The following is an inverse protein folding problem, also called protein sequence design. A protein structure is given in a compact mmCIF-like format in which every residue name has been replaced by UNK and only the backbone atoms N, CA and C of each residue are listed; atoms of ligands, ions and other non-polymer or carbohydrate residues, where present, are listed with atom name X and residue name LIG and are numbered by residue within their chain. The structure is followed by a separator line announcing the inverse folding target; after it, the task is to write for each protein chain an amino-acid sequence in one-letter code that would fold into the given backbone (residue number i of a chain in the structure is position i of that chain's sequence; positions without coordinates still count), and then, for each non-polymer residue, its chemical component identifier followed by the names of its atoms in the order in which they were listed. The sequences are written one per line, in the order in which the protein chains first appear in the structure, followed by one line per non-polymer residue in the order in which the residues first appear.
data_IF_096878043916
#
_entry.id   IF_096878043916
#
_cell.length_a   1.000
_cell.length_b   1.000
_cell.length_c   1.000
_cell.angle_alpha   90.00
_cell.angle_beta   90.00
_cell.angle_gamma   90.00
#
_symmetry.space_group_name_H-M   'P 1'
#
loop_
_entity.id
_entity.type
_entity.pdbx_description
1 polymer ?
#
# COMPACT_ATOMS: atom_id res chain seq x y z
N UNK A 1 -7.36 0.90 4.72
CA UNK A 1 -7.62 2.07 4.15
C UNK A 1 -6.87 3.24 4.38
N UNK A 2 -6.75 3.97 3.82
CA UNK A 2 -6.09 5.71 4.19
C UNK A 2 -6.65 6.63 3.59
N UNK A 3 -7.34 7.60 4.78
CA UNK A 3 -8.10 8.61 4.56
C UNK A 3 -7.00 10.18 4.81
N UNK A 4 -7.29 10.63 3.71
CA UNK A 4 -6.27 12.40 3.97
C UNK A 4 -7.69 13.10 3.80
N UNK A 5 -7.17 13.66 5.00
CA UNK A 5 -8.46 15.31 4.82
C UNK A 5 -7.21 16.40 4.53
N UNK A 6 -8.20 17.52 3.99
CA UNK A 6 -7.52 18.72 3.49
C UNK A 6 -8.55 19.65 4.73
N UNK A 7 -8.17 20.65 5.18
CA UNK A 7 -8.84 22.09 5.57
C UNK A 7 -9.83 22.71 4.28
N UNK A 8 -10.94 22.77 4.06
CA UNK A 8 -11.93 23.81 3.21
C UNK A 8 -10.88 25.07 3.07
N UNK A 9 -10.47 25.73 4.74
CA UNK A 9 -10.04 27.24 4.36
C UNK A 9 -9.05 27.28 3.58
N UNK A 10 -7.89 25.82 3.48
CA UNK A 10 -6.77 26.37 2.87
C UNK A 10 -7.64 25.90 0.76
N UNK A 11 -8.41 25.94 1.04
CA UNK A 11 -9.02 25.83 -0.86
C UNK A 11 -9.33 27.23 -0.96
N UNK A 12 -10.06 27.95 0.12
CA UNK A 12 -10.43 29.42 0.00
C UNK A 12 -8.77 30.59 0.21
N UNK A 13 -8.29 30.01 0.72
CA UNK A 13 -7.29 30.73 1.38
C UNK A 13 -6.30 30.41 0.45
N UNK A 14 -5.39 31.12 1.19
CA UNK A 14 -3.41 31.48 0.68
C UNK A 14 -3.09 32.74 0.97
N UNK A 15 -1.84 32.91 0.37
CA UNK A 15 -1.17 34.10 0.58
C UNK A 15 -1.49 35.35 0.73
N UNK A 16 -1.36 35.99 1.90
CA UNK A 16 -1.77 37.73 1.63
C UNK A 16 -3.24 38.01 0.78
N UNK A 17 -4.35 37.52 0.98
CA UNK A 17 -5.31 37.55 0.72
C UNK A 17 -6.07 38.56 1.62
N UNK A 18 -6.84 39.18 1.05
CA UNK A 18 -7.64 40.72 2.15
C UNK A 18 -8.37 39.97 2.79
N UNK A 19 -8.20 40.32 4.24
CA UNK A 19 -9.76 40.36 5.13
C UNK A 19 -10.91 40.53 4.73
N UNK A 20 -11.83 39.67 5.08
CA UNK A 20 -13.18 39.69 5.04
C UNK A 20 -13.68 39.89 6.02
N UNK A 21 -13.16 40.49 6.86
CA UNK A 21 -13.48 40.99 8.27
C UNK A 21 -13.97 42.63 8.35
N UNK A 22 -15.31 42.65 8.56
CA UNK A 22 -15.74 44.01 8.35
C UNK A 22 -15.17 45.08 9.76
N UNK A 23 -14.16 44.54 10.61
CA UNK A 23 -13.24 45.52 11.20
C UNK A 23 -11.66 45.66 10.61
N UNK A 24 -11.73 44.66 9.73
CA UNK A 24 -10.85 44.75 8.67
C UNK A 24 -10.35 46.84 7.60
N UNK A 25 -9.41 47.59 7.72
CA UNK A 25 -9.36 48.52 6.70
C UNK A 25 -9.53 48.43 5.52
N UNK A 26 -9.68 47.56 4.85
CA UNK A 26 -9.54 46.61 3.09
C UNK A 26 -7.97 47.03 3.04
N UNK A 27 -7.03 47.08 3.60
CA UNK A 27 -5.72 47.12 2.82
C UNK A 27 -4.73 45.81 3.87
N UNK A 28 -5.60 45.01 4.91
CA UNK A 28 -4.82 44.07 5.59
C UNK A 28 -4.97 42.96 5.04
N UNK A 29 -4.11 42.23 4.94
CA UNK A 29 -3.69 40.89 3.83
C UNK A 29 -3.34 39.55 5.31
N UNK A 30 -3.75 38.73 5.11
CA UNK A 30 -4.25 37.49 6.06
C UNK A 30 -3.08 36.15 4.55
N UNK A 31 -2.54 35.08 5.89
CA UNK A 31 -1.67 34.63 5.44
C UNK A 31 -2.75 32.91 6.21
N UNK A 32 -3.47 32.24 4.76
CA UNK A 32 -4.49 30.96 5.36
C UNK A 32 -3.11 29.67 5.82
N UNK A 33 -2.71 29.28 6.86
CA UNK A 33 -2.18 28.26 6.82
C UNK A 33 -3.53 26.94 6.94
N UNK A 34 -2.79 26.13 5.84
CA UNK A 34 -4.03 24.62 6.45
C UNK A 34 -3.53 23.71 6.48
N UNK A 35 -4.46 23.22 7.92
CA UNK A 35 -4.00 21.89 8.82
C UNK A 35 -5.04 20.84 8.60
N UNK A 36 -5.04 20.14 7.31
CA UNK A 36 -5.55 18.84 7.46
C UNK A 36 -4.96 18.03 8.19
N UNK A 37 -5.20 16.41 7.93
CA UNK A 37 -5.28 15.34 8.74
C UNK A 37 -4.76 14.00 7.90
N UNK A 38 -3.92 12.80 8.02
CA UNK A 38 -4.33 11.45 7.49
C UNK A 38 -4.93 10.35 8.66
N UNK A 39 -5.47 9.40 8.30
CA UNK A 39 -5.74 8.74 9.52
C UNK A 39 -5.96 7.20 8.72
N UNK A 40 -5.43 6.62 9.13
CA UNK A 40 -6.11 5.30 8.41
C UNK A 40 -7.50 4.31 9.44
N UNK A 41 -8.04 3.84 8.76
CA UNK A 41 -9.42 2.71 8.56
C UNK A 41 -9.21 1.04 8.54
N UNK A 42 -9.55 0.75 9.55
CA UNK A 42 -9.63 -0.91 9.05
C UNK A 42 -10.91 -1.75 9.08
N UNK A 43 -11.27 -2.35 8.39
CA UNK A 43 -12.18 -3.06 8.15
C UNK A 43 -12.77 -4.44 9.06
N UNK A 44 -13.89 -4.05 10.51
CA UNK A 44 -13.48 -5.14 11.14
C UNK A 44 -15.48 -5.20 11.28
N UNK A 45 -15.32 -6.55 11.20
CA UNK A 45 -16.96 -7.18 11.60
C UNK A 45 -17.70 -6.77 10.15
N UNK A 46 -17.13 -6.05 8.83
CA UNK A 46 -17.75 -5.74 7.90
C UNK A 46 -17.89 -3.65 7.83
N UNK A 47 -17.37 -3.64 8.86
CA UNK A 47 -17.58 -2.05 9.43
C UNK A 47 -15.90 -1.25 9.35
N UNK A 48 -16.05 -0.06 8.89
CA UNK A 48 -14.80 0.62 8.75
C UNK A 48 -14.73 1.10 9.91
N UNK A 49 -13.79 1.12 10.69
CA UNK A 49 -13.28 1.32 12.49
C UNK A 49 -12.27 2.32 12.16
N UNK A 50 -12.39 3.66 12.28
CA UNK A 50 -11.15 4.75 12.31
C UNK A 50 -10.07 4.05 13.42
N UNK A 51 -8.67 4.83 12.92
CA UNK A 51 -7.55 4.55 13.72
C UNK A 51 -8.16 5.10 15.77
N UNK A 52 -7.51 4.71 16.54
CA UNK A 52 -7.77 5.22 17.68
C UNK A 52 -6.04 4.78 18.32
N UNK A 53 -5.68 6.17 18.93
CA UNK A 53 -4.01 6.04 19.21
C UNK A 53 -3.04 5.66 18.53
N UNK A 54 -2.98 5.87 17.25
CA UNK A 54 -2.30 5.45 15.83
C UNK A 54 -2.45 3.85 15.82
N UNK A 55 -3.58 2.91 16.32
CA UNK A 55 -3.67 2.12 15.86
C UNK A 55 -4.96 1.47 15.21
N UNK A 56 -4.76 0.76 14.66
CA UNK A 56 -6.02 0.58 13.50
C UNK A 56 -6.13 -1.12 13.16
N UNK A 57 -6.92 -2.07 13.26
CA UNK A 57 -7.18 -3.60 12.95
C UNK A 57 -5.58 -4.18 14.00
N UNK A 58 -4.78 -4.56 13.09
CA UNK A 58 -3.45 -5.27 13.40
C UNK A 58 -2.45 -4.50 13.40
N UNK A 59 -2.27 -3.02 13.00
CA UNK A 59 -0.96 -2.25 12.68
C UNK A 59 -1.13 -0.95 14.06
N UNK A 60 -0.10 -1.59 14.49
CA UNK A 60 0.25 0.00 15.61
C UNK A 60 1.66 0.99 15.21
N UNK A 61 1.54 1.84 14.79
CA UNK A 61 2.68 2.89 14.31
C UNK A 61 3.68 3.71 15.82
N UNK A 62 4.66 4.22 14.61
CA UNK A 62 5.02 4.80 15.55
C UNK A 62 4.29 6.24 16.49
N UNK A 63 3.71 6.44 16.17
CA UNK A 63 2.22 7.66 16.38
C UNK A 63 2.05 6.89 17.77
N UNK A 64 1.66 5.68 18.31
CA UNK A 64 1.29 5.10 19.49
C UNK A 64 1.93 5.43 20.97
N UNK A 65 0.63 5.18 22.02
CA UNK A 65 0.94 6.29 23.14
C UNK A 65 0.46 7.74 23.47
N UNK A 66 0.61 8.62 22.60
CA UNK A 66 0.43 10.00 22.57
C UNK A 66 -0.99 10.18 22.70
N UNK A 67 -1.91 9.33 23.42
CA UNK A 67 -3.52 9.58 23.11
C UNK A 67 -4.31 10.91 22.45
N UNK A 68 -3.67 10.47 21.36
CA UNK A 68 -4.55 11.17 20.37
C UNK A 68 -5.45 10.54 19.17
N UNK A 69 -6.09 11.06 18.58
CA UNK A 69 -6.83 10.01 17.50
C UNK A 69 -8.45 10.36 17.69
N UNK A 70 -8.92 9.88 16.58
CA UNK A 70 -10.60 10.02 16.38
C UNK A 70 -11.43 9.37 17.26
N UNK A 71 -11.07 8.38 18.22
CA UNK A 71 -12.00 7.50 18.23
C UNK A 71 -11.78 7.74 20.45
N UNK A 72 -13.15 8.08 20.23
CA UNK A 72 -13.52 8.60 21.63
C UNK A 72 -13.26 7.33 22.72
N UNK A 73 -12.54 7.49 23.78
CA UNK A 73 -12.33 6.54 24.84
C UNK A 73 -13.67 7.44 26.20
N UNK A 74 -14.16 6.61 26.25
CA UNK A 74 -15.50 6.91 27.07
C UNK A 74 -16.23 8.31 26.68
N UNK A 75 -16.77 8.16 25.49
CA UNK A 75 -17.23 9.58 25.50
C UNK A 75 -16.80 10.85 25.46
N UNK A 76 -15.68 10.74 25.74
CA UNK A 76 -14.99 12.35 25.99
C UNK A 76 -13.68 12.32 25.34
N UNK A 77 -14.06 12.80 23.74
CA UNK A 77 -13.17 12.87 22.93
C UNK A 77 -11.48 13.57 23.69
N UNK A 78 -10.50 12.89 23.84
CA UNK A 78 -9.23 12.69 25.27
C UNK A 78 -8.63 14.46 24.98
N UNK A 79 -8.85 14.99 26.43
CA UNK A 79 -9.71 16.44 26.41
C UNK A 79 -8.64 17.18 25.77
N UNK A 80 -9.30 18.24 25.06
CA UNK A 80 -8.80 19.40 24.92
C UNK A 80 -8.38 20.49 26.22
N UNK A 81 -7.34 20.26 26.36
CA UNK A 81 -6.59 21.58 27.27
C UNK A 81 -5.22 22.62 27.07
N UNK A 82 -5.30 22.70 25.82
CA UNK A 82 -4.19 23.10 25.16
C UNK A 82 -4.54 24.19 24.02
N UNK A 83 -4.42 25.93 24.51
CA UNK A 83 -4.36 26.95 23.73
C UNK A 83 -3.61 26.83 22.38
N UNK A 84 -3.26 25.94 21.90
CA UNK A 84 -2.29 25.77 20.51
C UNK A 84 -3.20 24.99 19.55
N UNK A 85 -1.81 25.05 18.54
CA UNK A 85 -2.03 24.02 17.33
C UNK A 85 -1.65 22.29 17.54
N UNK A 86 -2.34 21.98 18.20
CA UNK A 86 -1.46 20.23 18.91
C UNK A 86 -2.67 19.48 18.53
N UNK A 87 -3.64 19.84 17.47
CA UNK A 87 -4.78 18.90 17.18
C UNK A 87 -4.21 17.85 15.98
N UNK A 88 -3.45 16.92 16.33
CA UNK A 88 -2.72 15.69 15.43
C UNK A 88 -3.62 14.48 15.72
N UNK A 89 -4.48 14.36 15.18
CA UNK A 89 -4.53 12.94 14.68
C UNK A 89 -3.76 12.05 14.39
N UNK A 90 -2.87 11.30 15.40
CA UNK A 90 -1.21 10.96 14.88
C UNK A 90 -1.82 9.32 14.26
N UNK A 91 -1.42 8.65 13.22
CA UNK A 91 -1.11 7.45 13.04
C UNK A 91 0.15 7.56 12.12
N UNK A 92 0.56 8.37 11.51
CA UNK A 92 2.34 8.07 11.00
C UNK A 92 3.43 8.65 12.06
N UNK A 93 3.12 9.79 12.35
CA UNK A 93 4.34 10.35 13.08
C UNK A 93 4.43 10.72 14.66
N UNK A 94 5.93 10.01 14.82
CA UNK A 94 6.14 10.60 16.63
C UNK A 94 6.96 12.07 16.39
N UNK A 95 6.70 12.88 17.09
CA UNK A 95 7.47 14.03 17.79
C UNK A 95 8.63 13.74 18.04
N UNK A 96 9.62 13.98 17.60
CA UNK A 96 11.11 14.44 18.41
C UNK A 96 11.29 15.70 19.51
N UNK A 97 12.40 16.59 19.06
CA UNK A 97 12.57 17.80 19.39
C UNK A 97 12.08 18.94 18.48
N UNK A 98 11.53 18.66 17.09
CA UNK A 98 10.65 19.20 16.44
C UNK A 98 9.87 19.65 16.82
N UNK A 99 9.15 21.02 16.38
CA UNK A 99 8.51 22.00 16.62
C UNK A 99 7.36 22.62 16.16
N UNK A 100 7.37 22.08 14.56
CA UNK A 100 6.57 22.87 13.85
C UNK A 100 5.87 21.64 12.57
N UNK A 101 4.64 22.54 11.94
CA UNK A 101 3.70 21.59 11.18
C UNK A 101 3.43 20.36 10.67
N UNK A 102 4.29 19.34 10.91
CA UNK A 102 4.78 18.15 10.17
C UNK A 102 3.51 17.31 9.75
N UNK A 103 2.28 17.81 10.59
CA UNK A 103 1.22 17.05 10.46
C UNK A 103 0.06 17.16 9.57
N UNK A 104 0.70 18.89 9.24
CA UNK A 104 -0.28 19.33 8.46
C UNK A 104 -0.30 18.85 6.87
N UNK A 105 -0.85 18.09 6.31
CA UNK A 105 -1.56 17.68 5.49
C UNK A 105 -2.24 18.27 4.37
N UNK A 106 -1.90 18.51 3.23
CA UNK A 106 -3.03 19.86 2.83
C UNK A 106 -3.33 19.16 1.62
N UNK A 107 -3.62 17.50 1.51
CA UNK A 107 -4.85 16.41 0.88
C UNK A 107 -3.88 15.60 0.06
N UNK A 108 -3.75 16.32 -1.63
CA UNK A 108 -3.32 15.46 -2.28
C UNK A 108 -2.58 13.77 -1.60
N UNK A 109 -2.80 12.52 -2.11
CA UNK A 109 -1.95 11.74 -1.39
C UNK A 109 -2.33 10.08 -2.61
N UNK A 110 -1.18 9.35 -2.64
CA UNK A 110 -1.25 8.43 -3.42
C UNK A 110 -0.43 6.97 -2.69
N UNK A 111 -0.98 5.75 -2.67
CA UNK A 111 -0.54 4.50 -2.38
C UNK A 111 0.34 3.68 -3.49
N UNK A 112 1.22 3.49 -2.92
CA UNK A 112 2.46 2.55 -4.30
C UNK A 112 2.41 1.49 -3.61
N UNK A 113 1.32 0.69 -4.45
CA UNK A 113 1.22 -0.99 -4.31
C UNK A 113 2.18 -1.72 -4.22
N UNK A 114 2.46 -2.45 -3.27
CA UNK A 114 3.94 -3.70 -3.50
C UNK A 114 5.34 -3.22 -2.82
N UNK A 115 5.02 -1.65 -2.17
CA UNK A 115 6.17 -1.33 -1.70
C UNK A 115 5.63 -1.17 0.00
N UNK A 116 4.06 -0.65 -0.04
CA UNK A 116 3.84 -0.21 1.21
C UNK A 116 3.77 0.93 1.49
N UNK A 117 3.50 1.95 0.80
CA UNK A 117 4.52 3.00 1.28
C UNK A 117 2.96 4.27 0.61
N UNK A 118 3.09 5.13 1.43
CA UNK A 118 1.97 6.30 1.48
C UNK A 118 2.68 7.79 1.22
N UNK A 119 2.15 8.21 0.29
CA UNK A 119 2.59 9.47 -0.65
C UNK A 119 1.56 10.60 -0.28
N UNK A 120 2.05 12.01 0.52
CA UNK A 120 0.95 12.92 0.96
C UNK A 120 1.53 14.28 0.96
N UNK A 121 0.72 15.25 0.33
CA UNK A 121 1.11 16.59 0.10
C UNK A 121 1.37 17.11 1.58
N UNK A 122 2.40 17.84 1.61
CA UNK A 122 2.32 18.42 3.02
C UNK A 122 2.76 19.60 3.07
N UNK A 123 2.68 20.87 4.50
CA UNK A 123 3.23 21.92 4.79
C UNK A 123 4.33 21.36 5.65
N UNK A 124 5.48 22.30 5.34
CA UNK A 124 6.84 21.89 6.08
C UNK A 124 7.14 20.74 6.18
N UNK A 125 7.42 20.77 4.84
CA UNK A 125 8.39 19.47 4.61
C UNK A 125 9.59 19.34 4.68
N UNK A 126 10.05 20.16 4.48
CA UNK A 126 11.66 19.94 4.97
C UNK A 126 12.21 21.02 6.43
N UNK A 127 11.54 22.44 5.56
CA UNK A 127 11.78 23.34 6.20
C UNK A 127 10.62 24.11 6.66
N UNK A 128 10.05 25.17 7.79
CA UNK A 128 8.98 26.07 7.85
C UNK A 128 8.71 26.56 6.83
N UNK A 129 7.61 26.89 6.58
CA UNK A 129 6.72 27.44 5.06
C UNK A 129 7.24 26.86 3.55
N UNK A 130 7.75 25.52 4.07
CA UNK A 130 7.84 24.89 2.52
C UNK A 130 6.80 24.02 2.31
N UNK A 131 6.30 24.00 0.89
CA UNK A 131 5.57 23.03 0.75
C UNK A 131 6.07 21.80 -0.45
N UNK A 132 5.06 20.65 -0.06
CA UNK A 132 7.09 19.39 -0.24
C UNK A 132 5.41 18.36 0.27
N UNK A 133 6.16 17.28 0.24
CA UNK A 133 5.35 15.61 0.43
C UNK A 133 6.05 14.82 1.23
N UNK A 134 5.62 13.95 1.74
CA UNK A 134 5.94 13.31 2.49
C UNK A 134 5.89 11.72 1.94
N UNK A 135 6.90 10.64 2.34
CA UNK A 135 6.57 9.24 1.85
C UNK A 135 7.01 8.62 3.21
N UNK A 136 5.78 8.25 3.01
CA UNK A 136 5.40 7.20 4.77
C UNK A 136 5.25 5.89 5.00
N UNK A 137 6.01 5.12 5.90
CA UNK A 137 6.01 3.95 5.71
C UNK A 137 4.37 3.02 6.42
N UNK A 138 3.83 2.68 5.57
CA UNK A 138 2.26 1.85 5.56
C UNK A 138 2.47 0.81 7.14
N UNK A 139 3.55 0.07 7.10
CA UNK A 139 3.31 -0.47 8.36
C UNK A 139 3.62 -0.01 10.00
N UNK A 140 4.82 1.04 9.90
CA UNK A 140 5.27 1.50 10.90
C UNK A 140 5.13 2.84 11.23
N UNK A 141 4.66 3.50 9.89
CA UNK A 141 4.13 5.45 10.12
C UNK A 141 5.25 5.75 10.30
N UNK A 142 6.91 5.08 10.27
CA UNK A 142 7.85 6.53 9.40
C UNK A 142 8.03 6.88 8.51
N UNK A 143 8.43 8.12 8.45
CA UNK A 143 8.78 9.01 7.06
C UNK A 143 9.94 8.42 6.66
N UNK A 144 9.86 7.67 5.72
CA UNK A 144 11.02 7.60 4.53
C UNK A 144 12.05 8.74 3.55
N UNK A 145 11.08 9.16 3.66
CA UNK A 145 11.29 10.30 2.45
C UNK A 145 10.62 11.90 2.92
N UNK A 146 11.64 13.06 2.46
CA UNK A 146 10.32 14.26 2.19
C UNK A 146 11.08 15.10 0.84
N UNK A 147 10.40 15.70 0.35
CA UNK A 147 10.39 16.54 -0.70
C UNK A 147 9.69 17.75 -0.86
N UNK A 148 11.05 18.64 -0.71
CA UNK A 148 10.30 20.56 -0.88
C UNK A 148 9.84 20.88 -2.28
N UNK A 149 8.97 20.76 -2.93
CA UNK A 149 8.17 21.48 -4.25
C UNK A 149 8.66 22.61 -3.91
N UNK A 150 7.84 23.72 -2.81
CA UNK A 150 8.32 25.19 -3.08
C UNK A 150 8.94 25.35 -2.03
N UNK A 151 9.92 26.30 -2.21
CA UNK A 151 10.68 26.86 -0.55
C UNK A 151 9.93 27.86 0.23
N UNK A 152 10.02 27.86 1.17
CA UNK A 152 10.24 28.86 2.73
C UNK A 152 10.26 30.71 2.22
N UNK A 153 11.21 30.47 1.57
CA UNK A 153 11.22 31.92 0.67
C UNK A 153 10.63 32.11 -0.71
N UNK A 154 9.37 32.14 -0.72
CA UNK A 154 8.48 32.63 -2.16
C UNK A 154 9.35 34.39 -1.59
N UNK A 155 10.20 35.17 -2.69
CA UNK A 155 10.06 36.66 -2.81
C UNK A 155 8.95 37.11 -3.38
N UNK A 156 8.47 36.58 -3.44
CA UNK A 156 7.25 37.15 -4.84
C UNK A 156 5.81 36.70 -4.09
N UNK A 157 5.47 38.74 -4.46
CA UNK A 157 3.62 38.87 -3.77
C UNK A 157 2.86 37.89 -5.19
N UNK A 158 3.08 36.90 -5.11
CA UNK A 158 2.59 35.88 -6.81
C UNK A 158 1.44 34.86 -6.00
N UNK A 159 0.31 35.06 -6.11
CA UNK A 159 -0.81 33.97 -5.69
C UNK A 159 -0.41 32.54 -5.20
N UNK A 160 -0.77 32.29 -4.23
CA UNK A 160 -0.59 30.68 -3.58
C UNK A 160 -1.93 30.46 -2.83
N UNK A 161 -2.22 29.50 -3.25
CA UNK A 161 -3.31 28.76 -2.56
C UNK A 161 -2.52 27.54 -1.20
N UNK A 162 -3.57 27.28 -0.13
CA UNK A 162 -2.63 27.16 0.80
C UNK A 162 -2.85 25.69 0.65
N UNK A 163 -3.81 25.28 -0.02
CA UNK A 163 -3.97 23.69 -0.44
C UNK A 163 -3.40 23.64 -1.72
N UNK A 164 -2.43 24.48 -2.03
CA UNK A 164 -1.49 24.69 -3.55
C UNK A 164 -1.38 23.49 -4.31
N UNK A 165 -1.51 21.99 -3.54
CA UNK A 165 -0.51 21.17 -4.02
C UNK A 165 -2.04 20.20 -5.13
N UNK A 166 -1.63 19.90 -5.91
CA UNK A 166 -2.83 18.68 -6.60
C UNK A 166 -2.75 17.53 -6.30
N UNK A 167 -3.56 16.67 -6.35
CA UNK A 167 -3.32 14.81 -6.17
C UNK A 167 -2.10 14.06 -7.21
N UNK A 168 -1.41 13.88 -6.61
CA UNK A 168 -0.26 13.49 -6.84
C UNK A 168 -0.73 11.71 -7.76
N UNK A 169 -0.28 11.72 -8.94
CA UNK A 169 -0.20 10.26 -9.70
C UNK A 169 1.07 10.11 -10.08
N UNK A 170 0.45 8.41 -9.72
CA UNK A 170 1.18 7.19 -9.51
C UNK A 170 1.72 7.02 -11.44
N UNK A 171 2.84 7.45 -12.25
CA UNK A 171 3.02 7.19 -13.33
C UNK A 171 3.25 5.77 -13.61
N UNK A 172 3.76 4.77 -12.78
CA UNK A 172 3.95 3.64 -13.23
C UNK A 172 3.07 2.34 -12.63
N UNK A 173 2.89 2.10 -13.83
CA UNK A 173 1.90 0.69 -13.28
C UNK A 173 2.44 0.17 -12.38
N UNK A 174 2.15 -0.59 -11.21
CA UNK A 174 2.59 -1.54 -10.64
C UNK A 174 2.98 -2.57 -11.40
N UNK A 175 4.51 -3.44 -11.11
CA UNK A 175 5.13 -4.71 -12.07
C UNK A 175 3.89 -5.75 -11.59
N UNK A 176 3.97 -6.08 -13.03
CA UNK A 176 3.04 -7.56 -12.78
C UNK A 176 3.53 -8.35 -12.10
N UNK A 177 2.25 -9.24 -11.47
CA UNK A 177 2.82 -10.04 -10.17
C UNK A 177 2.93 -11.70 -11.56
N UNK A 178 3.86 -12.48 -11.36
CA UNK A 178 4.42 -13.60 -11.51
C UNK A 178 4.33 -14.55 -10.48
N UNK A 179 3.67 -15.27 -10.84
CA UNK A 179 3.43 -16.88 -10.08
C UNK A 179 3.87 -17.80 -10.65
N UNK A 180 4.52 -19.06 -11.01
CA UNK A 180 4.81 -20.02 -11.76
C UNK A 180 6.42 -20.40 -11.24
N UNK A 181 6.25 -21.66 -11.82
CA UNK A 181 7.55 -23.21 -11.50
C UNK A 181 7.70 -23.89 -12.70
N UNK A 182 7.66 -25.10 -12.30
CA UNK A 182 8.40 -26.13 -12.99
C UNK A 182 7.62 -27.37 -12.14
N UNK A 183 6.99 -28.53 -12.77
CA UNK A 183 6.55 -29.29 -12.17
C UNK A 183 7.21 -30.21 -12.74
N UNK A 184 7.94 -31.32 -12.17
CA UNK A 184 8.75 -32.71 -12.35
C UNK A 184 8.84 -33.71 -11.69
N UNK A 185 9.41 -35.06 -11.93
CA UNK A 185 9.22 -36.21 -10.97
C UNK A 185 10.42 -35.78 -10.15
N UNK A 186 10.49 -35.91 -9.09
CA UNK A 186 11.61 -36.04 -7.77
C UNK A 186 12.08 -37.66 -7.80
N UNK A 187 12.63 -38.00 -8.29
CA UNK A 187 13.27 -39.18 -8.66
C UNK A 187 13.88 -40.01 -7.46
N UNK A 188 15.09 -38.82 -6.52
CA UNK A 188 15.40 -39.24 -5.36
C UNK A 188 14.59 -39.23 -3.76
N UNK A 189 13.46 -38.38 -3.86
CA UNK A 189 12.65 -37.81 -3.31
C UNK A 189 12.89 -37.09 -1.94
N UNK A 190 14.26 -35.80 -2.36
CA UNK A 190 14.13 -34.72 -1.39
C UNK A 190 13.71 -33.48 -1.38
N UNK A 191 13.18 -33.22 -2.38
CA UNK A 191 11.83 -31.98 -2.78
C UNK A 191 12.58 -30.98 -3.51
N UNK A 192 14.22 -30.99 -3.94
CA UNK A 192 14.81 -30.25 -4.73
C UNK A 192 14.60 -30.43 -6.13
N UNK A 193 14.78 -29.36 -6.88
CA UNK A 193 14.88 -29.56 -8.28
C UNK A 193 16.08 -29.74 -8.94
N UNK A 194 16.51 -30.91 -8.84
CA UNK A 194 17.45 -31.57 -9.63
C UNK A 194 17.73 -31.36 -11.25
N UNK A 195 19.12 -31.16 -11.79
CA UNK A 195 19.16 -31.42 -13.65
C UNK A 195 18.86 -32.13 -14.20
N UNK A 196 18.65 -33.53 -13.55
CA UNK A 196 18.33 -35.13 -14.21
C UNK A 196 16.92 -35.32 -14.40
N UNK A 197 16.13 -34.82 -13.23
CA UNK A 197 15.16 -35.11 -12.93
C UNK A 197 14.15 -34.36 -14.31
N UNK A 198 13.15 -35.49 -14.61
CA UNK A 198 12.37 -34.79 -15.67
C UNK A 198 11.17 -34.28 -15.71
N UNK A 199 11.21 -32.98 -16.29
CA UNK A 199 9.78 -32.62 -16.34
C UNK A 199 8.47 -33.36 -16.17
N UNK A 200 7.44 -32.52 -15.72
CA UNK A 200 6.00 -33.61 -15.98
C UNK A 200 4.71 -32.28 -16.73
N UNK A 201 4.84 -33.16 -18.03
CA UNK A 201 3.92 -32.12 -18.70
C UNK A 201 2.47 -32.74 -18.60
N UNK A 202 1.59 -31.65 -19.02
CA UNK A 202 0.10 -32.08 -18.60
C UNK A 202 -0.60 -31.97 -17.50
N UNK A 203 0.21 -31.43 -16.47
CA UNK A 203 -0.49 -32.08 -15.03
C UNK A 203 -1.40 -30.07 -14.86
N UNK A 204 -1.96 -29.86 -14.34
CA UNK A 204 -3.23 -29.44 -13.81
C UNK A 204 -2.57 -28.72 -12.79
N UNK A 205 -2.61 -27.49 -12.65
CA UNK A 205 -1.97 -26.40 -11.64
C UNK A 205 -3.48 -25.57 -11.88
N UNK A 206 -3.65 -25.13 -10.29
CA UNK A 206 -4.74 -24.26 -9.73
C UNK A 206 -3.91 -23.27 -8.83
N UNK A 207 -4.73 -21.78 -8.82
CA UNK A 207 -4.08 -20.61 -8.15
C UNK A 207 -5.97 -20.52 -7.35
N UNK A 208 -5.30 -20.35 -6.23
CA UNK A 208 -6.53 -20.07 -5.21
C UNK A 208 -6.14 -18.67 -4.57
N UNK A 209 -7.23 -18.09 -4.06
CA UNK A 209 -7.21 -16.87 -3.53
C UNK A 209 -8.60 -17.46 -2.43
N UNK A 210 -8.35 -16.99 -1.05
CA UNK A 210 -9.75 -17.20 -0.35
C UNK A 210 -10.28 -18.42 -0.57
N UNK A 211 -9.62 -19.64 -0.69
CA UNK A 211 -10.86 -21.20 -0.87
C UNK A 211 -11.11 -20.91 -2.48
N UNK A 212 -11.52 -19.75 -3.65
CA UNK A 212 -11.78 -20.41 -4.70
C UNK A 212 -10.61 -20.19 -5.83
N UNK A 213 -11.10 -20.79 -6.51
CA UNK A 213 -9.58 -20.95 -7.58
C UNK A 213 -10.07 -19.67 -8.39
N UNK A 214 -9.15 -19.45 -8.30
CA UNK A 214 -8.94 -18.11 -10.07
C UNK A 214 -8.05 -17.79 -11.14
N UNK A 215 -7.28 -18.79 -11.32
CA UNK A 215 -6.70 -19.36 -12.40
C UNK A 215 -6.27 -21.27 -12.44
N UNK A 216 -6.17 -21.79 -13.38
CA UNK A 216 -5.91 -23.00 -13.90
C UNK A 216 -5.10 -23.03 -14.89
N UNK A 217 -3.79 -23.59 -15.00
CA UNK A 217 -2.92 -23.72 -16.13
C UNK A 217 -2.56 -25.51 -16.21
N UNK A 218 -2.03 -25.95 -17.42
CA UNK A 218 -1.58 -27.04 -17.38
C UNK A 218 -0.05 -26.91 -17.85
N UNK A 219 0.34 -28.05 -17.48
CA UNK A 219 1.70 -27.68 -17.71
C UNK A 219 2.28 -28.17 -18.78
N UNK A 220 3.20 -27.55 -20.06
CA UNK A 220 3.85 -27.47 -21.26
C UNK A 220 4.96 -28.64 -20.95
N UNK A 221 5.71 -29.04 -21.98
CA UNK A 221 6.14 -30.14 -22.21
C UNK A 221 7.57 -30.34 -21.36
N UNK A 222 7.84 -29.13 -21.32
CA UNK A 222 9.01 -28.83 -19.70
C UNK A 222 8.52 -28.63 -18.64
N UNK A 223 7.22 -28.98 -18.24
CA UNK A 223 6.73 -29.45 -16.87
C UNK A 223 6.23 -27.70 -16.37
N UNK A 224 6.98 -26.67 -17.58
CA UNK A 224 6.72 -25.20 -16.73
C UNK A 224 4.93 -24.86 -16.77
N UNK A 225 4.92 -23.54 -15.72
CA UNK A 225 3.41 -23.03 -15.74
C UNK A 225 4.06 -21.75 -15.37
N UNK A 226 3.02 -20.51 -15.57
CA UNK A 226 2.67 -19.45 -15.26
C UNK A 226 1.22 -18.74 -14.98
N UNK A 227 0.92 -17.88 -13.77
CA UNK A 227 -0.09 -17.17 -13.52
C UNK A 227 1.10 -15.92 -13.77
N UNK A 228 0.16 -14.64 -14.16
CA UNK A 228 -0.14 -13.61 -14.23
C UNK A 228 -0.95 -12.42 -14.73
N UNK A 229 -0.57 -11.44 -13.63
CA UNK A 229 -1.86 -9.81 -13.68
C UNK A 229 -1.26 -9.77 -14.98
N UNK A 230 -0.55 -9.40 -15.86
CA UNK A 230 -0.06 -8.78 -17.20
C UNK A 230 -1.15 -8.93 -18.18
N UNK A 231 -1.78 -7.66 -18.21
CA UNK A 231 -2.94 -7.90 -19.53
C UNK A 231 -2.51 -7.70 -20.63
N UNK A 232 -0.95 -7.08 -20.83
CA UNK A 232 -0.21 -6.93 -22.24
C UNK A 232 0.34 -8.29 -22.68
N UNK A 233 0.67 -9.13 -21.92
CA UNK A 233 0.75 -10.48 -22.30
C UNK A 233 -0.33 -11.75 -22.77
N UNK A 234 -0.04 -12.49 -23.91
CA UNK A 234 -0.86 -13.62 -24.28
C UNK A 234 -0.07 -14.81 -24.20
N UNK A 235 -0.33 -15.86 -23.89
CA UNK A 235 0.15 -17.25 -24.72
C UNK A 235 0.39 -17.06 -25.52
N UNK A 236 1.68 -17.46 -26.56
CA UNK A 236 2.32 -17.00 -28.02
C UNK A 236 3.17 -18.14 -28.06
N UNK A 237 3.51 -19.25 -27.58
CA UNK A 237 4.62 -19.90 -27.92
C UNK A 237 4.02 -20.91 -28.88
N UNK A 238 2.82 -21.51 -29.21
CA UNK A 238 2.05 -22.44 -29.98
C UNK A 238 1.60 -23.40 -29.97
N UNK A 239 1.90 -23.82 -28.53
CA UNK A 239 1.75 -25.19 -28.47
C UNK A 239 0.10 -25.35 -28.06
N UNK A 240 -0.58 -24.95 -27.97
CA UNK A 240 -1.97 -24.72 -27.93
C UNK A 240 -2.60 -25.25 -26.18
N UNK A 241 -1.63 -25.66 -25.46
CA UNK A 241 -1.26 -25.55 -23.99
C UNK A 241 -1.71 -24.44 -23.25
N UNK A 242 -2.52 -24.23 -22.39
CA UNK A 242 -2.92 -22.64 -21.63
C UNK A 242 -2.14 -23.33 -20.33
N UNK A 243 -0.22 -23.14 -20.46
CA UNK A 243 0.54 -23.51 -19.60
C UNK A 243 0.69 -21.68 -18.96
N UNK A 244 0.77 -20.88 -19.61
CA UNK A 244 0.63 -19.32 -19.44
C UNK A 244 -0.55 -18.83 -19.50
N UNK A 245 -0.75 -18.42 -18.41
CA UNK A 245 -2.41 -17.85 -17.88
C UNK A 245 -1.94 -16.26 -17.49
N UNK A 246 -2.27 -15.16 -18.48
CA UNK A 246 -1.92 -13.74 -18.26
C UNK A 246 -3.54 -13.29 -17.64
N UNK A 247 -3.56 -11.83 -17.58
CA UNK A 247 -4.82 -11.10 -17.16
C UNK A 247 -5.13 -11.79 -15.91
N UNK A 248 -4.34 -12.12 -14.89
CA UNK A 248 -5.49 -12.45 -13.95
C UNK A 248 -5.72 -11.32 -12.75
N UNK A 249 -6.96 -10.69 -13.34
CA UNK A 249 -7.19 -9.43 -12.37
C UNK A 249 -7.55 -9.55 -10.66
N UNK A 250 -7.40 -10.69 -10.49
CA UNK A 250 -7.72 -11.43 -8.65
C UNK A 250 -6.31 -11.30 -8.47
N UNK A 251 -5.11 -11.39 -8.73
CA UNK A 251 -3.91 -11.40 -8.49
C UNK A 251 -3.62 -10.34 -8.46
N UNK A 252 -3.24 -10.14 -6.87
CA UNK A 252 -2.63 -8.39 -6.67
C UNK A 252 -1.86 -8.13 -5.28
N UNK A 253 -1.20 -7.29 -5.32
CA UNK A 253 0.19 -7.39 -4.11
C UNK A 253 -0.73 -7.58 -2.63
N UNK A 254 -0.15 -7.96 -1.90
CA UNK A 254 0.21 -8.15 -0.78
C UNK A 254 -1.05 -9.07 0.02
N UNK A 255 -1.47 -9.85 -1.21
CA UNK A 255 -2.47 -10.99 -0.75
C UNK A 255 -2.25 -11.95 -0.69
N UNK A 256 -2.55 -13.22 0.19
CA UNK A 256 -1.99 -14.40 -0.13
C UNK A 256 -2.84 -15.51 -0.80
N UNK A 257 -2.03 -16.47 -1.31
CA UNK A 257 -2.54 -17.46 -2.47
C UNK A 257 -2.10 -18.53 -2.38
N UNK A 258 -2.93 -19.45 -2.63
CA UNK A 258 -2.09 -21.16 -2.80
C UNK A 258 -1.90 -21.53 -4.09
N UNK A 259 -1.07 -22.33 -4.37
CA UNK A 259 -0.78 -23.05 -5.84
C UNK A 259 -1.03 -24.26 -5.49
N UNK A 260 -1.94 -25.34 -6.47
CA UNK A 260 -1.58 -26.46 -5.87
C UNK A 260 -2.44 -27.45 -7.24
N UNK A 261 -2.09 -28.53 -7.34
CA UNK A 261 -2.51 -29.73 -7.89
C UNK A 261 -3.48 -30.28 -7.45
N UNK A 262 -4.84 -30.13 -8.21
CA UNK A 262 -6.31 -30.53 -7.92
C UNK A 262 -6.26 -32.08 -7.86
N UNK A 263 -6.73 -32.65 -6.93
CA UNK A 263 -7.12 -34.34 -6.92
C UNK A 263 -5.86 -34.78 -6.24
N UNK A 264 -4.74 -34.87 -6.19
CA UNK A 264 -3.34 -35.44 -5.89
C UNK A 264 -4.41 -36.26 -4.65
N UNK A 265 -4.00 -37.74 -4.79
CA UNK A 265 -4.10 -39.03 -4.21
C UNK A 265 -2.70 -39.67 -4.04
N UNK A 266 -2.31 -39.98 -2.47
CA UNK A 266 -1.13 -40.82 -1.92
C UNK A 266 -0.72 -40.55 -0.89
N UNK A 267 0.58 -41.13 -0.47
CA UNK A 267 1.16 -40.66 0.68
C UNK A 267 2.26 -39.94 0.67
N UNK A 268 2.70 -39.47 -0.93
CA UNK A 268 3.52 -38.40 -1.38
C UNK A 268 3.38 -36.99 -1.60
N UNK A 269 1.77 -36.54 -0.84
CA UNK A 269 1.32 -34.99 -1.19
C UNK A 269 1.97 -34.35 0.37
N UNK A 270 2.92 -33.26 -0.50
CA UNK A 270 3.19 -32.48 -0.09
C UNK A 270 2.26 -31.36 1.14
N UNK A 271 2.19 -31.04 2.41
CA UNK A 271 1.10 -30.32 2.74
C UNK A 271 1.43 -28.89 1.68
N UNK A 272 0.52 -28.07 1.29
CA UNK A 272 0.68 -26.82 0.63
C UNK A 272 0.89 -25.77 1.35
N UNK A 273 1.73 -25.05 0.40
CA UNK A 273 2.91 -24.01 1.24
C UNK A 273 2.10 -23.16 1.38
N UNK A 274 2.37 -23.07 2.60
CA UNK A 274 1.68 -21.73 2.89
C UNK A 274 1.32 -20.79 2.55
N UNK A 275 0.43 -19.90 3.50
CA UNK A 275 0.15 -18.90 2.93
C UNK A 275 0.79 -18.03 2.99
N UNK A 276 1.72 -17.79 1.85
CA UNK A 276 2.67 -16.86 1.47
C UNK A 276 2.96 -15.53 1.18
N UNK A 277 2.61 -14.11 1.93
CA UNK A 277 2.05 -12.99 1.39
C UNK A 277 3.46 -13.09 0.25
N UNK A 278 3.19 -12.90 -1.14
CA UNK A 278 3.55 -12.19 -2.22
C UNK A 278 4.36 -10.95 -1.93
N UNK A 279 5.72 -10.64 -1.04
CA UNK A 279 6.29 -9.60 -1.33
C UNK A 279 7.33 -10.25 -2.15
N UNK A 280 7.50 -10.05 -3.11
CA UNK A 280 8.45 -10.20 -4.20
C UNK A 280 9.43 -11.57 -4.73
N UNK A 281 8.95 -11.94 -6.02
CA UNK A 281 9.37 -13.45 -6.28
C UNK A 281 9.08 -15.11 -5.19
N UNK A 282 8.31 -15.54 -5.67
CA UNK A 282 8.27 -16.84 -5.25
C UNK A 282 8.23 -17.92 -6.26
N UNK A 283 9.39 -18.60 -6.52
CA UNK A 283 9.73 -20.05 -6.67
C UNK A 283 9.07 -21.46 -6.09
N UNK A 284 8.10 -21.68 -6.88
CA UNK A 284 7.13 -22.87 -6.08
C UNK A 284 7.66 -24.15 -6.47
N UNK A 285 8.12 -24.95 -5.88
CA UNK A 285 9.12 -26.38 -5.85
C UNK A 285 7.71 -27.56 -5.91
N UNK A 286 7.78 -28.13 -6.84
CA UNK A 286 6.25 -28.95 -6.63
C UNK A 286 7.49 -31.09 -7.38
N UNK A 287 6.81 -31.70 -5.73
CA UNK A 287 7.28 -32.95 -6.27
C UNK A 287 6.41 -33.80 -6.56
N UNK A 288 6.72 -34.92 -7.40
CA UNK A 288 5.62 -36.24 -7.95
C UNK A 288 6.07 -37.20 -8.01
N UNK A 289 5.91 -38.37 -7.15
CA UNK A 289 6.55 -39.42 -7.76
C UNK A 289 5.25 -40.76 -8.04
N UNK A 290 6.48 -41.59 -9.03
CA UNK A 290 5.07 -42.89 -9.37
C UNK A 290 5.88 -43.99 -8.54
N UNK A 291 4.90 -44.90 -7.46
CA UNK A 291 5.12 -46.33 -7.57
C UNK A 291 4.88 -47.05 -8.74
N UNK A 292 5.71 -47.64 -9.32
CA UNK A 292 5.44 -49.01 -10.23
C UNK A 292 5.03 -49.95 -9.35
N UNK A 293 3.79 -50.61 -9.90
CA UNK A 293 3.48 -51.90 -9.57
C UNK A 293 4.34 -52.95 -11.07
#
# INVERSE_FOLDING_TARGET
MILVFNDRIGHQGGQANFSTSAASTGTTTFNTVASGDILRASLTGGVYVLENNATSGLVTTAGAGNNQGPATINGTMNGYTGTGENITMRFFLQYGTDIYHKDAVSGGSTFFAGSGQVYVHVEDSTDPYTGGSYLLDNTSGAKENAYTIYPATVTDNLFGKANGLGDPELMCNIAPIDCGNRVWVDTDGDGIQDADESPLAGVTVQLVKNGSVIATATTDANGNYLFSNDASRTDTDGDGIADNIYNITQLMPDMAYIVRIPNVQGGSKQSAIGANSLHYLMQVQEHQERKKM
#
